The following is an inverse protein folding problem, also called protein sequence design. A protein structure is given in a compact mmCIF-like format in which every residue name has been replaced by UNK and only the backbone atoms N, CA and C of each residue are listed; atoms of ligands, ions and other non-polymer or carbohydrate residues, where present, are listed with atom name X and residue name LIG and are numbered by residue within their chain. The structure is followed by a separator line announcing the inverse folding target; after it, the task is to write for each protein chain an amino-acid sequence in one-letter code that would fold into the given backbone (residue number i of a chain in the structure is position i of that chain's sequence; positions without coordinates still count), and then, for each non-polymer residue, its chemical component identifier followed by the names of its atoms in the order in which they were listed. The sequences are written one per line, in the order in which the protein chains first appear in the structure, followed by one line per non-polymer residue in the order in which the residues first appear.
data_IF_755732770004
#
_entry.id   IF_755732770004
#
_cell.length_a   1.000
_cell.length_b   1.000
_cell.length_c   1.000
_cell.angle_alpha   90.00
_cell.angle_beta   90.00
_cell.angle_gamma   90.00
#
_symmetry.space_group_name_H-M   'P 1'
#
loop_
_entity.id
_entity.type
_entity.pdbx_description
1 polymer ?
#
# COMPACT_ATOMS: atom_id res chain seq x y z
N UNK A 1 -0.76 -2.38 -8.02
CA UNK A 1 0.11 -3.69 -8.44
C UNK A 1 0.36 -2.92 -9.73
N UNK A 2 -0.56 -2.73 -11.10
CA UNK A 2 -0.05 -2.41 -12.71
C UNK A 2 -0.11 -0.94 -12.75
N UNK A 3 0.06 -0.36 -13.31
CA UNK A 3 -0.44 0.73 -14.23
C UNK A 3 -2.01 0.26 -14.38
N UNK A 4 -2.29 1.69 -14.45
CA UNK A 4 -4.38 1.70 -15.12
C UNK A 4 -4.27 1.57 -16.07
N UNK A 5 -5.19 0.45 -16.48
CA UNK A 5 -4.95 0.33 -18.31
C UNK A 5 -6.79 -0.31 -18.21
N UNK A 6 -7.84 -0.27 -17.46
CA UNK A 6 -8.80 -0.77 -16.87
C UNK A 6 -9.50 -0.83 -18.27
N UNK A 7 -10.39 -2.03 -19.03
CA UNK A 7 -10.66 -3.19 -18.35
C UNK A 7 -9.17 -3.88 -18.30
N UNK A 8 -8.38 -3.75 -19.26
CA UNK A 8 -7.13 -4.54 -19.66
C UNK A 8 -6.32 -4.71 -18.27
N UNK A 9 -5.18 -5.71 -17.73
CA UNK A 9 -3.94 -5.42 -17.27
C UNK A 9 -3.04 -4.56 -17.65
N UNK A 10 -2.95 -3.69 -16.61
CA UNK A 10 -1.45 -2.85 -17.46
C UNK A 10 -0.33 -3.58 -16.45
N UNK A 11 1.09 -2.61 -17.19
CA UNK A 11 2.22 -3.34 -17.12
C UNK A 11 2.54 -3.50 -15.32
N UNK A 12 3.39 -4.06 -14.80
CA UNK A 12 4.05 -4.36 -13.46
C UNK A 12 4.50 -2.73 -13.30
N UNK A 13 3.92 -2.50 -11.65
CA UNK A 13 4.74 -1.45 -11.20
C UNK A 13 5.63 -2.20 -10.76
N UNK A 14 7.29 -0.91 -10.78
CA UNK A 14 8.54 -2.04 -10.32
C UNK A 14 8.34 -2.02 -8.67
N UNK A 15 8.87 -3.22 -8.27
CA UNK A 15 8.72 -3.99 -7.38
C UNK A 15 7.35 -4.25 -6.35
N UNK A 16 6.20 -3.93 -6.75
CA UNK A 16 4.93 -4.44 -6.43
C UNK A 16 4.91 -5.36 -5.64
N UNK A 17 5.18 -6.78 -6.77
CA UNK A 17 4.81 -8.09 -6.73
C UNK A 17 5.96 -8.82 -5.63
N UNK A 18 7.15 -8.59 -5.56
CA UNK A 18 8.05 -8.85 -4.94
C UNK A 18 7.91 -8.14 -3.84
N UNK A 19 7.90 -6.78 -3.33
CA UNK A 19 7.02 -6.62 -1.78
C UNK A 19 6.06 -7.17 -0.95
N UNK A 20 4.98 -7.17 -2.04
CA UNK A 20 4.21 -8.07 -1.40
C UNK A 20 4.00 -9.47 -1.20
N UNK A 21 4.45 -10.30 -2.08
CA UNK A 21 4.95 -11.57 -1.47
C UNK A 21 5.94 -11.51 -0.42
N UNK A 22 7.21 -10.13 0.39
CA UNK A 22 7.91 -10.23 1.01
C UNK A 22 7.15 -10.17 2.23
N UNK A 23 6.06 -9.29 2.43
CA UNK A 23 5.30 -8.87 3.13
C UNK A 23 4.37 -10.10 3.46
N UNK A 24 3.72 -11.09 2.52
CA UNK A 24 3.43 -12.42 2.89
C UNK A 24 4.16 -13.62 4.01
N UNK A 25 5.27 -13.57 3.12
CA UNK A 25 6.31 -14.18 3.56
C UNK A 25 6.74 -13.65 5.44
N UNK A 26 6.36 -12.38 5.85
CA UNK A 26 6.64 -11.91 7.33
C UNK A 26 5.01 -11.83 7.84
N UNK A 27 4.09 -13.00 6.75
CA UNK A 27 2.92 -13.27 8.13
C UNK A 27 2.11 -12.10 7.87
N UNK A 28 2.02 -10.71 6.72
CA UNK A 28 1.17 -10.15 6.43
C UNK A 28 -0.34 -10.78 5.64
N UNK A 29 -1.44 -10.81 6.34
CA UNK A 29 -2.56 -11.17 5.57
C UNK A 29 -3.04 -10.33 4.42
N UNK A 30 -2.94 -10.25 3.06
CA UNK A 30 -3.32 -9.64 1.89
C UNK A 30 -4.74 -9.87 1.33
N UNK A 31 -5.75 -8.88 1.37
CA UNK A 31 -6.50 -8.54 0.62
C UNK A 31 -6.90 -8.06 -0.36
N UNK A 32 -6.99 -8.89 -1.57
CA UNK A 32 -7.19 -7.81 -2.75
C UNK A 32 -8.72 -7.33 -2.34
N UNK A 33 -8.79 -5.60 -2.73
CA UNK A 33 -9.99 -4.61 -2.67
C UNK A 33 -10.16 -4.40 -3.87
N UNK A 34 -10.84 -4.41 -5.07
CA UNK A 34 -11.18 -4.21 -6.54
C UNK A 34 -12.47 -3.99 -6.82
N UNK A 35 -12.72 -2.65 -7.76
CA UNK A 35 -13.97 -2.95 -8.09
C UNK A 35 -13.98 -4.43 -9.51
N UNK A 36 -13.16 -4.70 -10.03
CA UNK A 36 -13.22 -5.96 -11.00
C UNK A 36 -13.84 -6.84 -10.23
N UNK A 37 -15.08 -7.59 -11.55
CA UNK A 37 -16.11 -8.74 -11.25
C UNK A 37 -15.63 -10.06 -12.32
N UNK A 38 -16.19 -10.94 -12.13
CA UNK A 38 -16.09 -11.87 -13.19
C UNK A 38 -15.38 -12.51 -13.33
N UNK A 39 -15.37 -12.58 -14.99
CA UNK A 39 -14.12 -12.96 -15.66
C UNK A 39 -12.62 -12.05 -15.56
N UNK A 40 -13.15 -10.69 -15.15
CA UNK A 40 -11.66 -9.36 -15.47
C UNK A 40 -11.20 -9.97 -13.84
N UNK A 41 -11.81 -10.10 -12.76
CA UNK A 41 -11.45 -10.58 -11.90
C UNK A 41 -10.24 -11.76 -11.41
N UNK A 42 -10.81 -12.69 -12.36
CA UNK A 42 -10.36 -13.99 -12.39
C UNK A 42 -8.77 -14.15 -13.50
N UNK A 43 -8.86 -13.20 -14.26
CA UNK A 43 -7.64 -12.59 -15.06
C UNK A 43 -6.59 -11.96 -13.91
N UNK A 44 -7.14 -11.03 -12.97
CA UNK A 44 -6.32 -10.33 -12.82
C UNK A 44 -5.71 -11.11 -11.40
N UNK A 45 -6.74 -12.27 -10.77
CA UNK A 45 -5.90 -13.16 -9.96
C UNK A 45 -5.32 -14.28 -10.62
N UNK A 46 -5.54 -14.84 -11.87
CA UNK A 46 -4.71 -15.37 -12.56
C UNK A 46 -3.42 -14.52 -12.92
N UNK A 47 -3.16 -13.51 -13.19
CA UNK A 47 -1.91 -12.69 -13.54
C UNK A 47 -1.19 -12.87 -12.11
N UNK A 48 -1.87 -12.49 -10.68
CA UNK A 48 -1.32 -12.41 -9.67
C UNK A 48 -0.45 -13.87 -9.11
N UNK A 49 -1.34 -14.57 -9.44
CA UNK A 49 -0.97 -16.31 -9.09
C UNK A 49 0.25 -17.02 -10.34
N UNK A 50 0.07 -16.63 -11.37
CA UNK A 50 1.56 -16.84 -12.31
C UNK A 50 2.79 -15.90 -11.43
N UNK A 51 2.80 -15.20 -10.83
CA UNK A 51 4.11 -14.22 -10.32
C UNK A 51 4.53 -14.64 -8.85
N UNK A 52 3.49 -15.75 -8.41
CA UNK A 52 3.20 -16.19 -6.99
C UNK A 52 2.91 -15.45 -6.02
N UNK A 53 1.88 -14.98 -6.11
CA UNK A 53 1.22 -14.28 -5.36
C UNK A 53 -0.46 -14.23 -5.09
N UNK A 54 -0.51 -14.80 -4.21
CA UNK A 54 -1.90 -15.32 -3.82
C UNK A 54 -2.50 -14.52 -2.71
N UNK A 55 -3.72 -14.16 -2.66
CA UNK A 55 -4.18 -13.26 -1.66
C UNK A 55 -5.19 -14.19 -0.36
N UNK A 56 -5.27 -13.70 0.36
CA UNK A 56 -5.77 -14.17 1.53
C UNK A 56 -7.64 -14.20 1.62
N UNK A 57 -8.13 -13.25 1.50
CA UNK A 57 -9.32 -13.18 0.53
C UNK A 57 -8.85 -11.88 -0.65
N UNK A 58 -10.71 -11.93 -0.88
CA UNK A 58 -11.08 -11.16 -2.49
C UNK A 58 -12.00 -10.72 -1.73
N UNK A 59 -12.13 -8.98 -1.98
CA UNK A 59 -13.20 -8.19 -1.39
C UNK A 59 -14.47 -8.57 -0.25
N UNK A 60 -13.34 -9.36 0.57
CA UNK A 60 -13.80 -10.33 2.05
C UNK A 60 -12.60 -9.18 3.42
N UNK A 61 -13.63 -9.50 4.40
CA UNK A 61 -12.45 -9.25 5.61
C UNK A 61 -11.64 -11.41 5.67
N UNK A 62 -12.27 -11.97 5.54
CA UNK A 62 -12.06 -13.63 5.55
C UNK A 62 -11.95 -14.18 4.48
N UNK A 63 -11.68 -15.60 4.25
CA UNK A 63 -12.38 -16.24 3.31
C UNK A 63 -13.44 -16.56 3.29
N UNK A 64 -14.09 -17.14 4.31
CA UNK A 64 -15.44 -17.70 4.71
C UNK A 64 -16.32 -16.45 4.73
N UNK A 65 -16.05 -15.22 4.68
CA UNK A 65 -16.91 -14.19 5.14
C UNK A 65 -18.30 -14.43 4.30
N UNK A 66 -19.69 -14.85 4.20
CA UNK A 66 -20.61 -14.94 3.48
C UNK A 66 -21.23 -13.32 3.41
N UNK A 67 -21.82 -12.86 2.32
CA UNK A 67 -22.69 -11.18 2.17
C UNK A 67 -23.98 -11.53 2.66
N UNK A 68 -24.47 -12.69 2.49
CA UNK A 68 -26.03 -13.10 2.47
C UNK A 68 -26.52 -13.56 3.60
N UNK A 69 -25.80 -14.14 4.49
CA UNK A 69 -25.98 -14.94 5.91
C UNK A 69 -25.65 -13.42 7.17
N UNK A 70 -25.10 -12.07 7.00
CA UNK A 70 -25.00 -11.58 7.99
C UNK A 70 -25.68 -9.86 7.34
N UNK A 71 -26.93 -9.45 7.43
CA UNK A 71 -27.15 -8.30 7.28
C UNK A 71 -26.26 -7.09 7.89
N UNK A 72 -25.05 -7.32 7.93
CA UNK A 72 -24.31 -5.92 8.50
C UNK A 72 -23.01 -6.37 7.86
N UNK A 73 -22.83 -6.41 6.47
CA UNK A 73 -21.91 -6.45 5.45
C UNK A 73 -21.42 -4.88 5.48
N UNK A 74 -20.11 -4.63 5.76
CA UNK A 74 -19.88 -3.35 5.49
C UNK A 74 -18.61 -3.60 4.67
N UNK A 75 -18.75 -2.38 3.06
CA UNK A 75 -18.25 -2.32 1.97
C UNK A 75 -16.84 -2.35 2.22
N UNK A 76 -17.15 -1.32 3.14
CA UNK A 76 -15.14 -0.76 3.87
C UNK A 76 -14.41 -1.94 4.54
N UNK A 77 -13.72 -2.81 3.61
CA UNK A 77 -12.72 -3.71 4.91
C UNK A 77 -12.14 -3.56 5.89
N UNK A 78 -12.08 -4.50 6.65
CA UNK A 78 -11.50 -4.21 8.00
C UNK A 78 -9.93 -4.79 8.20
N UNK A 79 -9.05 -3.74 7.15
CA UNK A 79 -7.90 -4.21 7.57
C UNK A 79 -6.79 -2.80 7.87
N UNK A 80 -5.71 -2.94 8.44
CA UNK A 80 -5.16 -2.52 9.30
C UNK A 80 -4.21 -1.31 8.17
N UNK A 81 -3.81 -1.26 7.01
CA UNK A 81 -3.58 -0.68 6.22
C UNK A 81 -3.81 -0.66 4.72
N UNK A 82 -4.46 0.43 3.98
CA UNK A 82 -4.95 0.76 2.85
C UNK A 82 -3.91 0.70 1.83
N UNK A 83 -3.38 0.17 0.66
CA UNK A 83 -2.52 0.57 -0.11
C UNK A 83 -3.38 0.79 -1.71
N UNK A 84 -3.43 2.05 -1.76
CA UNK A 84 -4.36 2.08 -2.80
C UNK A 84 -3.80 3.10 -3.42
N UNK A 85 -3.77 3.58 -4.86
CA UNK A 85 -3.28 4.90 -5.53
C UNK A 85 -4.27 6.22 -5.51
N UNK A 86 -5.47 5.52 -5.37
CA UNK A 86 -6.42 6.81 -5.42
C UNK A 86 -6.40 7.60 -4.34
N UNK A 87 -5.22 7.18 -2.85
CA UNK A 87 -5.47 8.22 -1.68
C UNK A 87 -5.33 9.88 -2.15
N UNK A 88 -5.52 10.59 -1.07
CA UNK A 88 -4.88 11.83 -0.68
C UNK A 88 -3.21 11.92 -0.75
N UNK A 89 -2.47 12.62 -1.41
CA UNK A 89 -1.17 12.07 -1.11
C UNK A 89 -0.81 10.58 -2.75
N UNK A 90 -1.43 10.55 -3.47
CA UNK A 90 -0.91 9.07 -4.27
C UNK A 90 -0.79 8.27 -3.07
N UNK A 91 0.28 7.05 -4.28
CA UNK A 91 0.62 6.05 -3.56
C UNK A 91 2.21 5.85 -3.39
N UNK A 92 2.72 5.88 -2.53
CA UNK A 92 4.42 5.75 -2.09
C UNK A 92 4.95 5.11 -3.11
N UNK A 93 6.65 5.06 -3.22
CA UNK A 93 7.15 4.20 -4.08
C UNK A 93 7.15 2.55 -2.85
N UNK A 94 6.98 1.38 -3.72
CA UNK A 94 6.97 0.00 -3.34
C UNK A 94 7.99 0.01 -1.51
N UNK A 95 9.02 0.13 -2.01
CA UNK A 95 10.21 0.26 -1.20
C UNK A 95 9.42 1.26 0.08
N UNK A 96 9.53 2.50 0.16
CA UNK A 96 8.52 3.13 1.45
C UNK A 96 7.59 2.35 1.51
N UNK A 97 6.45 1.81 0.83
CA UNK A 97 5.84 1.18 1.50
C UNK A 97 6.23 -0.40 2.34
N UNK A 98 6.64 -0.60 1.99
CA UNK A 98 7.08 -2.25 2.56
C UNK A 98 8.12 -1.28 3.91
N UNK A 99 8.83 -0.88 3.99
CA UNK A 99 8.97 -0.04 4.87
C UNK A 99 8.36 0.68 6.18
N UNK A 100 7.12 1.31 5.72
CA UNK A 100 6.38 2.03 6.69
C UNK A 100 5.35 0.66 7.31
N UNK A 101 5.22 -0.43 6.46
CA UNK A 101 4.39 -1.85 6.92
C UNK A 101 5.14 -2.52 7.86
N UNK A 102 6.27 -2.67 7.94
CA UNK A 102 7.38 -3.09 8.54
C UNK A 102 7.56 -2.51 9.75
N UNK A 103 7.57 -1.39 9.55
CA UNK A 103 8.01 -0.27 10.74
C UNK A 103 6.89 0.44 11.39
N UNK A 104 5.75 0.32 11.16
CA UNK A 104 4.17 0.69 11.62
C UNK A 104 4.38 2.42 11.12
N UNK A 105 5.09 2.84 10.16
CA UNK A 105 5.17 4.19 10.13
C UNK A 105 4.22 4.82 9.30
N UNK A 106 3.54 6.26 9.98
CA UNK A 106 2.51 7.07 9.40
C UNK A 106 3.15 7.59 7.93
N UNK A 107 2.14 8.78 6.96
CA UNK A 107 2.53 9.18 6.03
C UNK A 107 3.32 10.56 6.52
N UNK A 108 3.03 10.86 8.23
CA UNK A 108 3.31 11.83 8.33
C UNK A 108 4.30 11.63 9.00
N UNK A 109 5.00 10.40 9.15
CA UNK A 109 6.33 9.87 10.26
C UNK A 109 7.48 10.38 8.89
N UNK A 110 7.45 9.97 7.51
CA UNK A 110 8.24 9.94 6.65
C UNK A 110 8.52 11.34 6.36
N UNK A 111 7.18 12.08 6.55
CA UNK A 111 7.64 13.96 5.69
C UNK A 111 8.46 14.54 7.19
N UNK A 112 8.30 14.18 8.23
CA UNK A 112 9.03 14.54 9.36
C UNK A 112 10.67 14.29 9.24
N UNK A 113 10.78 13.13 8.70
CA UNK A 113 12.13 12.70 8.58
C UNK A 113 12.53 13.06 7.65
N UNK A 114 12.16 13.61 6.41
CA UNK A 114 12.55 14.25 4.67
C UNK A 114 12.97 15.97 5.69
N UNK A 115 11.81 16.22 6.37
CA UNK A 115 12.11 17.74 6.70
C UNK A 115 13.43 17.66 7.90
N UNK A 116 13.75 16.36 8.70
CA UNK A 116 14.91 16.99 9.48
C UNK A 116 15.89 16.45 8.69
N UNK A 117 16.06 15.47 7.50
CA UNK A 117 17.45 16.00 7.02
C UNK A 117 17.38 16.59 6.15
N UNK A 118 16.52 17.64 5.70
CA UNK A 118 16.76 19.26 4.68
C UNK A 118 16.89 20.17 5.26
N UNK A 119 16.79 20.47 7.34
CA UNK A 119 17.21 21.55 8.16
C UNK A 119 18.26 22.00 7.29
N UNK A 120 18.80 22.80 6.42
CA UNK A 120 20.10 23.76 5.75
C UNK A 120 20.69 24.11 7.18
N UNK A 121 21.86 23.83 7.37
CA UNK A 121 22.62 23.75 8.59
C UNK A 121 23.03 25.56 8.88
N UNK A 122 21.84 26.07 9.96
CA UNK A 122 21.91 27.04 10.06
C UNK A 122 23.53 27.71 10.04
N UNK A 123 23.72 28.95 9.76
CA UNK A 123 24.99 29.27 9.54
C UNK A 123 25.91 29.46 10.68
N UNK A 124 26.24 28.82 11.59
CA UNK A 124 26.65 28.80 12.60
C UNK A 124 28.01 30.38 12.92
N UNK A 125 27.13 31.60 13.34
CA UNK A 125 27.86 32.16 13.69
C UNK A 125 26.97 33.91 13.05
N UNK A 126 25.81 33.64 12.78
CA UNK A 126 24.84 35.11 11.95
C UNK A 126 24.64 35.34 13.21
N UNK A 127 23.63 34.75 14.39
CA UNK A 127 23.17 35.43 15.41
C UNK A 127 24.38 36.01 16.80
N UNK A 128 24.98 35.13 16.62
CA UNK A 128 26.44 35.88 17.84
C UNK A 128 27.12 37.21 17.49
N UNK A 129 27.17 37.38 16.28
CA UNK A 129 27.06 39.14 15.99
C UNK A 129 26.57 40.19 15.70
N UNK A 130 25.19 39.37 15.79
CA UNK A 130 23.90 40.88 16.41
C UNK A 130 23.69 41.37 17.32
N UNK A 131 24.26 40.49 18.66
CA UNK A 131 23.81 40.70 20.12
C UNK A 131 24.87 40.97 20.97
N UNK A 132 26.13 41.20 20.00
CA UNK A 132 27.58 41.53 21.11
C UNK A 132 27.10 43.39 21.49
#
# INVERSE_FOLDING_TARGET
IVEHKYPAIGRELPFAIETLRKLQSDRHKLILWTVREGGLLEEALSFCRERGLEFYAVNRDYPEEERDRNNHFSRKLKADVFIDDRNLGGLPDWGTIYEMVTKGLSYEDLTHKYESEYEPEKPKGFLSRLFR
#
